data_IF_703668018525
#
_entry.id   IF_703668018525
#
_cell.length_a   1.000
_cell.length_b   1.000
_cell.length_c   1.000
_cell.angle_alpha   90.00
_cell.angle_beta   90.00
_cell.angle_gamma   90.00
#
_symmetry.space_group_name_H-M   'P 1'
#
loop_
_entity.id
_entity.type
_entity.pdbx_description
1 polymer ?
#
# COMPACT_ATOMS: atom_id res chain seq x y z
N UNK A 1 -6.99 -11.50 10.22
CA UNK A 1 -8.56 -11.01 9.34
C UNK A 1 -9.37 -10.64 9.74
N UNK A 2 -9.92 -11.09 10.90
CA UNK A 2 -11.39 -10.88 11.92
C UNK A 2 -11.28 -9.60 11.85
N UNK A 3 -10.52 -9.25 12.72
CA UNK A 3 -10.07 -7.82 13.61
C UNK A 3 -10.41 -6.61 12.17
N UNK A 4 -9.67 -6.65 11.07
CA UNK A 4 -9.70 -6.11 9.89
C UNK A 4 -11.28 -6.12 9.20
N UNK A 5 -11.88 -6.84 8.46
CA UNK A 5 -13.24 -7.85 8.54
C UNK A 5 -14.39 -7.03 9.10
N UNK A 6 -14.08 -7.12 10.74
CA UNK A 6 -15.25 -6.21 11.67
C UNK A 6 -15.40 -5.26 11.02
N UNK A 7 -14.30 -4.04 10.81
CA UNK A 7 -13.96 -2.80 10.66
C UNK A 7 -14.33 -2.16 9.12
N UNK A 8 -14.06 -2.63 8.21
CA UNK A 8 -14.24 -3.09 6.44
C UNK A 8 -15.27 -4.15 6.37
N UNK A 9 -16.50 -3.94 6.24
CA UNK A 9 -17.39 -4.45 5.80
C UNK A 9 -18.25 -3.74 4.71
N UNK A 10 -18.20 -3.69 3.15
CA UNK A 10 -19.66 -3.35 2.45
C UNK A 10 -19.51 -2.20 2.34
N UNK A 11 -20.33 -0.96 3.10
CA UNK A 11 -20.14 0.20 2.45
C UNK A 11 -19.29 0.75 4.34
N UNK A 12 -19.00 0.11 5.20
CA UNK A 12 -18.41 0.74 6.34
C UNK A 12 -17.09 0.09 6.38
N UNK A 13 -16.43 1.53 6.36
CA UNK A 13 -14.47 1.81 6.72
C UNK A 13 -14.42 2.61 7.80
N UNK A 14 -13.77 1.42 9.18
CA UNK A 14 -13.33 2.13 9.98
C UNK A 14 -12.06 2.76 10.62
N UNK A 15 -11.58 3.65 10.72
CA UNK A 15 -9.96 3.95 10.84
C UNK A 15 -9.77 4.26 12.26
N UNK A 16 -8.39 3.99 12.84
CA UNK A 16 -8.35 4.32 14.07
C UNK A 16 -7.17 5.45 13.81
N UNK A 17 -7.01 6.47 14.33
CA UNK A 17 -5.86 8.00 13.93
C UNK A 17 -5.52 8.24 15.26
N UNK A 18 -4.57 8.61 15.05
CA UNK A 18 -3.64 9.05 16.30
C UNK A 18 -4.27 10.41 16.46
N UNK A 19 -4.16 10.77 17.82
CA UNK A 19 -5.15 12.19 17.93
C UNK A 19 -3.98 13.23 17.56
N UNK A 20 -2.64 12.83 17.82
CA UNK A 20 -1.72 13.95 17.65
C UNK A 20 -1.62 14.54 15.92
N UNK A 21 -1.84 14.07 15.02
CA UNK A 21 -1.90 14.53 13.61
C UNK A 21 -3.19 15.15 13.41
N UNK A 22 -3.91 14.74 13.95
CA UNK A 22 -5.35 14.84 13.70
C UNK A 22 -5.84 16.48 14.95
N UNK A 23 -5.32 16.87 16.03
CA UNK A 23 -5.49 18.11 16.75
C UNK A 23 -4.54 18.96 15.91
N UNK A 24 -3.31 19.10 15.36
CA UNK A 24 -2.45 19.34 15.04
C UNK A 24 -2.91 21.19 14.23
N UNK A 25 -2.55 22.09 14.41
CA UNK A 25 -3.35 23.05 13.45
C UNK A 25 -2.44 23.06 12.49
N UNK A 26 -1.17 22.72 11.71
CA UNK A 26 -0.85 22.52 10.34
C UNK A 26 -0.05 20.96 10.76
N UNK A 27 0.08 20.14 10.08
CA UNK A 27 0.62 18.87 9.44
C UNK A 27 1.63 19.36 8.17
N UNK A 28 3.21 18.79 9.15
CA UNK A 28 4.50 18.93 7.92
C UNK A 28 4.24 17.49 7.25
N UNK A 29 4.15 17.62 6.19
CA UNK A 29 4.22 15.78 6.17
C UNK A 29 5.90 15.47 5.15
N UNK A 30 6.63 14.55 5.16
CA UNK A 30 8.07 14.20 4.54
C UNK A 30 7.93 13.25 3.80
N UNK A 31 7.30 12.55 2.96
CA UNK A 31 7.33 11.79 2.10
C UNK A 31 8.40 11.39 1.37
N UNK A 32 8.82 10.17 0.93
CA UNK A 32 9.93 9.70 0.20
C UNK A 32 9.27 9.23 -1.42
N UNK A 33 10.16 9.91 -2.01
CA UNK A 33 10.28 9.93 -3.62
C UNK A 33 10.27 8.11 -4.26
N UNK A 34 9.02 7.21 -4.01
CA UNK A 34 9.17 5.86 -4.34
C UNK A 34 7.93 5.13 -5.47
N UNK A 35 8.58 4.32 -5.55
CA UNK A 35 7.66 3.28 -6.09
C UNK A 35 6.80 2.15 -5.56
N UNK A 36 5.69 1.97 -5.57
CA UNK A 36 4.98 1.22 -4.42
C UNK A 36 3.96 0.36 -5.25
N UNK A 37 3.94 -1.26 -5.30
CA UNK A 37 3.27 -2.39 -6.27
C UNK A 37 1.83 -1.92 -5.89
N UNK A 38 1.13 -1.71 -4.64
CA UNK A 38 -0.14 -1.58 -4.71
C UNK A 38 -0.82 -0.13 -5.24
N UNK A 39 -0.05 0.84 -4.80
CA UNK A 39 -0.70 1.97 -5.16
C UNK A 39 -0.18 3.26 -6.07
N UNK A 40 0.80 2.42 -7.12
CA UNK A 40 1.76 2.82 -7.96
C UNK A 40 2.83 3.50 -7.62
N UNK A 41 2.77 4.89 -6.45
CA UNK A 41 3.77 5.40 -5.42
C UNK A 41 3.81 5.62 -4.39
N UNK A 42 4.23 6.30 -3.31
CA UNK A 42 4.17 6.54 -2.16
C UNK A 42 3.92 7.76 -1.74
N UNK A 43 3.84 8.64 -2.44
CA UNK A 43 3.85 10.22 -1.91
C UNK A 43 3.38 10.71 -0.73
N UNK A 44 2.99 11.95 -1.12
CA UNK A 44 2.28 12.60 0.11
C UNK A 44 0.92 12.08 0.75
N UNK A 45 0.22 11.54 -0.36
CA UNK A 45 -1.33 10.72 0.18
C UNK A 45 -0.73 9.49 0.65
N UNK A 46 -0.13 8.70 0.22
CA UNK A 46 0.26 7.04 0.79
C UNK A 46 1.24 7.32 2.07
N UNK A 47 1.57 8.48 2.09
CA UNK A 47 2.19 8.38 3.80
C UNK A 47 1.54 8.89 4.62
N UNK A 48 0.40 8.99 4.64
CA UNK A 48 -0.92 9.18 5.86
C UNK A 48 -0.49 8.36 6.50
N UNK A 49 -0.73 6.95 5.54
CA UNK A 49 -1.05 5.23 6.26
C UNK A 49 -0.14 5.57 7.47
N UNK A 50 1.09 5.93 7.71
CA UNK A 50 1.62 6.36 8.64
C UNK A 50 0.30 6.86 9.99
N UNK A 51 -0.31 7.59 9.69
CA UNK A 51 -0.91 8.42 11.22
C UNK A 51 -2.22 7.52 11.79
N UNK A 52 -2.17 6.01 11.13
CA UNK A 52 -3.12 5.21 12.03
C UNK A 52 -2.85 4.36 13.26
N UNK A 53 -2.85 4.25 14.03
CA UNK A 53 -2.60 3.38 15.14
C UNK A 53 -2.65 2.12 15.51
N UNK A 54 -3.32 1.41 14.64
CA UNK A 54 -3.27 0.06 15.08
C UNK A 54 -3.57 -0.49 13.12
N UNK A 55 -2.49 -1.24 13.06
CA UNK A 55 -2.29 -1.62 11.37
C UNK A 55 -3.56 -2.46 10.73
N UNK A 56 -4.19 -3.28 11.88
CA UNK A 56 -5.77 -4.18 12.15
C UNK A 56 -6.79 -3.39 11.17
N UNK A 57 -6.65 -2.05 11.07
CA UNK A 57 -7.51 -1.12 10.97
C UNK A 57 -7.21 -0.73 9.47
N UNK A 58 -6.04 -1.05 9.00
CA UNK A 58 -6.14 -0.89 7.61
C UNK A 58 -6.37 -2.21 6.33
N UNK A 59 -7.18 -1.46 5.78
CA UNK A 59 -8.10 -2.88 4.52
C UNK A 59 -6.70 -2.62 3.58
N UNK A 60 -5.95 -3.93 2.98
CA UNK A 60 -4.94 -4.23 2.04
C UNK A 60 -5.04 -5.13 0.96
N UNK A 61 -5.89 -5.57 0.98
CA UNK A 61 -6.77 -6.06 -0.36
C UNK A 61 -8.24 -6.98 0.27
N UNK A 62 -9.24 -7.19 -0.45
CA UNK A 62 -9.99 -8.19 -0.14
C UNK A 62 -9.76 -9.42 -0.82
N UNK A 63 -10.14 -10.35 -0.65
CA UNK A 63 -10.47 -12.03 -1.08
C UNK A 63 -10.82 -12.13 -1.90
N UNK A 64 -9.74 -12.93 -2.72
CA UNK A 64 -10.13 -13.25 -4.16
C UNK A 64 -9.35 -12.57 -5.56
N UNK A 65 -10.30 -12.72 -6.60
CA UNK A 65 -9.39 -12.35 -8.10
C UNK A 65 -10.86 -11.16 -8.24
N UNK A 66 -10.49 -10.21 -9.43
CA UNK A 66 -11.50 -9.56 -9.88
C UNK A 66 -12.78 -10.29 -10.55
N UNK A 67 -12.80 -11.57 -10.77
CA UNK A 67 -13.96 -11.96 -11.69
C UNK A 67 -14.72 -12.62 -9.84
N UNK A 68 -13.81 -12.34 -8.88
CA UNK A 68 -14.87 -12.51 -7.51
C UNK A 68 -15.02 -11.65 -6.57
N UNK A 69 -14.51 -10.65 -6.87
CA UNK A 69 -15.07 -9.28 -6.21
C UNK A 69 -14.07 -8.95 -5.82
N UNK A 70 -12.68 -9.93 -5.73
CA UNK A 70 -11.41 -9.49 -4.64
C UNK A 70 -10.76 -8.65 -5.78
N UNK A 71 -9.71 -8.41 -4.74
CA UNK A 71 -8.42 -8.12 -5.39
C UNK A 71 -6.60 -8.35 -4.80
N UNK A 72 -6.58 -9.75 -4.20
CA UNK A 72 -5.54 -10.33 -3.76
C UNK A 72 -4.60 -10.73 -4.65
N UNK A 73 -5.17 -11.28 -5.82
CA UNK A 73 -4.83 -11.44 -6.98
C UNK A 73 -4.97 -10.83 -8.15
N UNK A 74 -4.18 -11.27 -9.31
CA UNK A 74 -4.81 -10.79 -10.83
C UNK A 74 -5.93 -11.49 -11.34
N UNK A 75 -5.09 -13.11 -11.48
CA UNK A 75 -6.22 -14.02 -11.99
C UNK A 75 -6.39 -15.33 -11.59
N UNK A 76 -7.29 -16.27 -11.76
CA UNK A 76 -7.79 -17.51 -11.41
C UNK A 76 -6.80 -18.50 -11.86
N UNK A 77 -4.98 -18.54 -12.06
CA UNK A 77 -4.65 -19.10 -13.28
C UNK A 77 -4.27 -20.65 -12.36
N UNK A 78 -4.52 -21.78 -12.73
CA UNK A 78 -4.72 -22.81 -12.53
C UNK A 78 -3.63 -23.58 -12.26
N UNK A 79 -2.23 -22.59 -12.61
CA UNK A 79 -1.12 -23.33 -12.17
C UNK A 79 -0.93 -22.71 -11.08
N UNK A 80 -1.11 -21.33 -10.19
CA UNK A 80 -0.88 -20.50 -9.43
C UNK A 80 -1.71 -21.35 -8.04
N UNK A 81 -3.17 -21.86 -8.38
CA UNK A 81 -3.83 -22.57 -7.58
C UNK A 81 -2.95 -24.23 -6.82
N UNK A 82 -2.52 -24.58 -7.81
CA UNK A 82 -1.70 -26.02 -7.54
C UNK A 82 -0.42 -25.72 -6.94
N UNK A 83 0.25 -24.97 -7.20
CA UNK A 83 1.14 -24.48 -6.42
C UNK A 83 1.32 -24.05 -5.25
N UNK A 84 0.35 -22.86 -4.93
CA UNK A 84 -0.02 -22.58 -3.68
C UNK A 84 -1.07 -23.88 -2.61
N UNK A 85 -1.38 -24.70 -3.38
CA UNK A 85 -2.01 -26.03 -2.71
C UNK A 85 -0.97 -26.94 -2.33
N UNK A 86 -0.19 -27.52 -3.30
CA UNK A 86 1.61 -27.90 -3.23
C UNK A 86 1.79 -27.51 -1.56
N UNK A 87 2.41 -26.52 -1.71
CA UNK A 87 3.36 -25.93 -0.96
C UNK A 87 2.37 -25.58 0.33
N UNK A 88 1.32 -25.46 0.49
CA UNK A 88 0.80 -25.91 2.11
C UNK A 88 0.64 -26.86 2.52
N UNK A 89 0.43 -27.90 1.20
CA UNK A 89 0.45 -29.57 1.54
C UNK A 89 1.85 -30.13 2.35
N UNK A 90 2.83 -29.34 1.78
CA UNK A 90 4.35 -29.79 1.96
C UNK A 90 4.36 -29.44 3.10
N UNK A 91 3.86 -27.68 3.63
CA UNK A 91 4.53 -27.09 4.77
C UNK A 91 3.63 -27.93 5.82
N UNK A 92 2.18 -28.36 5.83
CA UNK A 92 1.48 -29.48 6.65
C UNK A 92 2.23 -30.51 7.23
N UNK A 93 2.64 -31.24 6.14
CA UNK A 93 4.06 -32.24 6.04
C UNK A 93 5.47 -31.94 7.14
N UNK A 94 5.76 -30.79 6.66
CA UNK A 94 7.02 -30.59 7.38
C UNK A 94 6.71 -30.03 8.99
N UNK A 95 5.67 -29.87 9.28
CA UNK A 95 4.85 -28.86 10.22
C UNK A 95 5.24 -30.02 11.94
N UNK A 96 6.66 -30.05 12.49
CA UNK A 96 6.52 -30.38 13.11
C UNK A 96 7.88 -31.13 13.50
N UNK A 97 8.60 -31.39 12.19
CA UNK A 97 9.39 -31.97 11.85
C UNK A 97 10.66 -31.35 11.31
N UNK A 98 11.52 -30.61 12.64
CA UNK A 98 12.41 -29.92 12.80
C UNK A 98 13.64 -30.25 11.84
N UNK A 99 13.93 -31.56 11.58
CA UNK A 99 15.20 -31.98 11.14
C UNK A 99 15.09 -32.13 9.31
N UNK A 100 13.41 -32.78 9.32
CA UNK A 100 13.55 -32.32 7.88
C UNK A 100 13.12 -31.00 7.37
N UNK A 101 13.15 -30.45 8.16
CA UNK A 101 13.05 -28.77 7.49
C UNK A 101 14.67 -27.83 7.51
N UNK A 102 15.09 -28.49 7.75
CA UNK A 102 16.79 -28.30 7.96
C UNK A 102 17.23 -28.62 6.59
N UNK A 103 16.93 -29.85 6.06
CA UNK A 103 16.76 -31.01 5.07
C UNK A 103 16.61 -30.25 3.72
N UNK A 104 15.42 -29.44 3.94
CA UNK A 104 14.75 -28.70 2.93
C UNK A 104 15.29 -27.13 2.19
N UNK A 105 16.42 -26.92 3.29
CA UNK A 105 16.60 -25.60 3.05
C UNK A 105 17.52 -25.02 2.00
N UNK A 106 18.67 -26.24 1.60
CA UNK A 106 19.44 -26.66 0.62
C UNK A 106 18.79 -26.82 -0.94
N UNK A 107 18.00 -27.34 -1.09
CA UNK A 107 16.64 -27.76 -2.11
C UNK A 107 16.30 -26.78 -2.67
N UNK A 108 15.41 -26.04 -1.15
CA UNK A 108 14.55 -24.53 -1.52
C UNK A 108 15.78 -23.48 -1.80
N UNK A 109 16.54 -23.03 -1.75
CA UNK A 109 17.80 -22.10 -2.13
C UNK A 109 18.14 -22.55 -3.44
N UNK A 110 18.29 -23.83 -3.72
CA UNK A 110 19.04 -24.44 -5.06
C UNK A 110 18.03 -24.33 -6.32
N UNK A 111 16.58 -24.70 -5.77
CA UNK A 111 15.41 -23.87 -6.45
C UNK A 111 15.64 -22.69 -7.03
N UNK A 112 15.57 -21.55 -5.58
CA UNK A 112 15.10 -20.54 -6.12
C UNK A 112 16.30 -19.52 -6.71
N UNK A 113 17.57 -20.97 -7.25
CA UNK A 113 18.68 -20.36 -7.58
C UNK A 113 18.43 -20.79 -9.55
N UNK A 114 17.97 -22.00 -9.48
CA UNK A 114 17.61 -22.44 -10.89
C UNK A 114 16.05 -22.20 -11.55
N UNK A 115 15.61 -21.75 -10.53
CA UNK A 115 13.88 -20.77 -11.04
C UNK A 115 13.59 -19.51 -11.09
N UNK A 116 14.93 -19.02 -10.45
CA UNK A 116 14.39 -17.53 -10.29
C UNK A 116 14.17 -17.19 -8.60
N UNK A 117 14.31 -15.90 -8.42
CA UNK A 117 13.45 -15.23 -6.93
C UNK A 117 12.44 -14.85 -7.96
N UNK A 118 11.01 -15.52 -7.14
CA UNK A 118 10.02 -15.03 -7.38
C UNK A 118 10.05 -13.74 -6.54
N UNK A 119 10.21 -12.24 -6.60
CA UNK A 119 10.00 -11.33 -6.17
C UNK A 119 8.69 -11.04 -7.47
N UNK A 120 8.51 -11.28 -7.67
CA UNK A 120 7.10 -11.30 -8.51
C UNK A 120 5.72 -11.92 -7.53
N UNK A 121 6.55 -12.63 -6.81
CA UNK A 121 4.94 -13.55 -6.30
C UNK A 121 3.93 -12.38 -5.98
N UNK A 122 3.41 -12.57 -5.96
CA UNK A 122 2.20 -12.12 -5.63
C UNK A 122 1.69 -12.44 -4.76
N UNK A 123 1.32 -11.61 -3.50
CA UNK A 123 1.03 -12.50 -2.00
C UNK A 123 -0.01 -11.17 -1.72
N UNK A 124 -1.38 -11.34 -0.85
CA UNK A 124 -1.73 -10.13 -0.16
C UNK A 124 -2.28 -8.83 -1.13
N UNK A 125 -2.36 -9.11 -2.38
CA UNK A 125 -2.48 -7.98 -2.98
C UNK A 125 -1.72 -6.96 -3.67
N UNK A 126 -0.59 -7.36 -3.92
CA UNK A 126 0.68 -6.97 -4.12
C UNK A 126 1.23 -6.57 -5.61
N UNK A 127 -0.42 -5.97 -6.20
CA UNK A 127 -0.11 -5.82 -7.91
C UNK A 127 -0.95 -4.76 -8.06
N UNK A 128 -0.60 -4.26 -9.23
CA UNK A 128 -1.06 -2.55 -9.93
C UNK A 128 -2.48 -2.62 -9.76
N UNK A 129 -3.30 -3.90 -10.04
CA UNK A 129 -4.89 -3.73 -10.05
C UNK A 129 -5.39 -4.14 -8.70
N UNK A 130 -4.61 -3.80 -7.43
CA UNK A 130 -5.29 -3.75 -6.33
C UNK A 130 -6.59 -2.09 -5.73
N UNK A 131 -7.63 -2.88 -5.85
CA UNK A 131 -8.46 -1.43 -5.81
C UNK A 131 -9.42 -1.19 -4.33
N UNK A 132 -8.29 -2.00 -3.51
CA UNK A 132 -8.73 -1.81 -1.78
C UNK A 132 -7.48 -0.20 -1.44
N UNK A 133 -6.49 -0.54 -1.51
CA UNK A 133 -5.21 0.40 -0.46
C UNK A 133 -5.37 1.63 -1.33
N UNK A 134 -5.84 1.96 -2.58
CA UNK A 134 -6.02 3.35 -2.63
C UNK A 134 -7.12 3.98 -1.88
N UNK A 135 -8.29 3.07 -1.75
CA UNK A 135 -9.15 3.66 -1.21
C UNK A 135 -9.11 4.12 -0.14
N UNK A 136 -8.53 3.32 0.84
CA UNK A 136 -7.97 2.98 2.39
C UNK A 136 -6.89 4.84 2.50
N UNK A 137 -6.13 4.61 1.38
CA UNK A 137 -5.46 6.19 1.28
C UNK A 137 -5.66 7.85 1.12
N UNK A 138 -7.15 7.57 0.28
CA UNK A 138 -7.87 8.46 0.42
C UNK A 138 -8.80 8.69 1.67
N UNK A 139 -9.78 7.61 2.41
CA UNK A 139 -10.46 7.47 3.13
C UNK A 139 -9.25 8.47 4.74
N UNK A 140 -8.05 7.89 4.36
CA UNK A 140 -7.45 8.49 5.41
C UNK A 140 -6.98 10.05 5.47
N UNK A 141 -6.83 10.34 3.96
CA UNK A 141 -6.73 11.66 3.58
C UNK A 141 -8.27 12.38 3.97
N UNK A 142 -9.35 11.98 3.59
CA UNK A 142 -10.36 12.47 3.67
C UNK A 142 -10.55 12.95 5.25
N UNK A 143 -9.97 11.47 6.06
CA UNK A 143 -10.17 11.95 7.61
C UNK A 143 -9.51 12.82 7.99
N UNK A 144 -8.21 13.03 7.51
CA UNK A 144 -7.06 13.97 8.19
C UNK A 144 -7.78 15.89 8.12
N UNK A 145 -8.02 15.96 6.73
CA UNK A 145 -8.08 17.01 5.98
C UNK A 145 -9.94 17.74 6.47
N UNK A 146 -10.78 16.96 6.60
CA UNK A 146 -12.27 17.11 6.74
C UNK A 146 -13.08 17.02 8.03
N UNK A 147 -11.86 16.08 9.13
CA UNK A 147 -12.65 15.92 10.58
C UNK A 147 -11.42 16.50 11.83
N UNK A 148 -12.07 16.50 12.74
CA UNK A 148 -11.00 16.75 14.23
C UNK A 148 -11.04 15.38 14.74
N UNK A 149 -9.94 15.49 15.57
CA UNK A 149 -9.94 14.63 16.82
C UNK A 149 -10.80 13.09 17.68
N UNK A 150 -12.09 14.03 17.47
CA UNK A 150 -13.38 14.02 17.97
C UNK A 150 -14.41 13.35 16.93
N UNK A 151 -13.50 13.18 15.86
CA UNK A 151 -14.43 13.00 14.89
C UNK A 151 -15.39 13.74 14.27
N UNK A 152 -15.60 14.72 14.77
CA UNK A 152 -16.49 15.84 13.93
C UNK A 152 -15.91 17.17 12.79
N UNK A 153 -16.86 17.08 11.55
CA UNK A 153 -16.35 17.78 10.64
C UNK A 153 -15.65 19.08 11.23
N UNK A 154 -14.37 19.70 10.27
CA UNK A 154 -14.08 20.72 10.29
C UNK A 154 -15.05 21.92 9.40
N UNK A 155 -14.80 23.29 9.64
CA UNK A 155 -15.25 23.94 9.07
C UNK A 155 -14.27 24.73 7.56
N UNK A 156 -12.67 24.20 7.63
CA UNK A 156 -12.11 24.37 6.74
C UNK A 156 -11.32 23.26 6.94
N UNK A 157 -10.83 22.82 5.76
CA UNK A 157 -9.82 21.88 5.33
C UNK A 157 -8.43 21.94 6.47
N UNK A 158 -8.07 20.73 7.00
CA UNK A 158 -6.18 21.19 7.64
C UNK A 158 -5.27 21.76 6.65
N UNK A 159 -4.38 22.86 7.71
CA UNK A 159 -3.31 23.26 6.50
C UNK A 159 -2.30 21.95 6.47
N UNK A 160 -1.85 22.44 5.54
CA UNK A 160 -1.06 21.05 5.28
C UNK A 160 -0.07 21.56 4.48
N UNK A 161 1.35 20.72 4.94
CA UNK A 161 2.72 21.51 3.72
C UNK A 161 3.05 19.95 3.32
N UNK A 162 3.79 19.48 2.30
CA UNK A 162 4.24 18.61 1.68
C UNK A 162 5.59 18.82 1.40
N UNK A 163 6.56 18.36 1.84
CA UNK A 163 8.01 18.25 1.61
C UNK A 163 8.39 16.74 0.87
N UNK A 164 8.48 16.39 -0.77
CA UNK A 164 9.00 15.13 -0.67
C UNK A 164 10.45 15.18 -0.96
N UNK A 165 11.32 14.51 -0.14
CA UNK A 165 12.63 14.06 -0.32
C UNK A 165 12.94 13.22 -1.20
N UNK A 166 13.20 13.05 -2.51
CA UNK A 166 14.01 12.54 -4.13
C UNK A 166 15.22 12.82 -4.17
N UNK A 167 15.91 13.19 -3.11
CA UNK A 167 17.58 13.19 -2.94
C UNK A 167 18.24 11.96 -3.85
N UNK A 168 17.73 10.97 -3.19
CA UNK A 168 17.99 9.44 -4.20
C UNK A 168 16.40 8.91 -3.52
N UNK A 169 15.67 8.66 -4.56
CA UNK A 169 14.07 8.03 -4.64
C UNK A 169 14.90 6.44 -4.62
N UNK A 170 13.33 5.44 -4.83
CA UNK A 170 13.01 4.50 -4.89
C UNK A 170 12.60 3.91 -6.29
N UNK A 171 13.39 2.73 -6.79
CA UNK A 171 12.47 2.26 -7.44
C UNK A 171 12.38 1.16 -7.68
N UNK A 172 11.89 0.43 -8.60
CA UNK A 172 11.40 -1.43 -8.97
C UNK A 172 10.34 -1.86 -7.66
N UNK A 173 11.40 -3.08 -6.83
CA UNK A 173 10.17 -3.67 -5.82
C UNK A 173 9.90 -3.07 -4.35
N UNK A 174 9.42 -1.84 -4.30
CA UNK A 174 8.31 -1.17 -3.57
C UNK A 174 7.21 -1.83 -2.94
N UNK A 175 7.26 -1.87 -1.45
CA UNK A 175 7.25 -0.89 -0.24
C UNK A 175 8.83 -1.71 0.07
N UNK A 176 8.97 -3.31 0.40
CA UNK A 176 9.85 -3.54 0.62
C UNK A 176 11.67 -3.32 0.28
N UNK A 177 12.22 -3.52 -1.15
CA UNK A 177 13.57 -3.35 -1.07
C UNK A 177 13.22 -2.47 -1.96
N UNK A 178 12.87 -1.19 -2.53
CA UNK A 178 13.01 -0.45 -4.07
C UNK A 178 14.66 -0.35 -3.96
N UNK A 179 15.35 -0.11 -5.67
CA UNK A 179 16.54 0.03 -5.69
C UNK A 179 16.66 1.80 -5.44
N UNK A 180 17.66 2.21 -5.04
CA UNK A 180 18.22 3.45 -5.10
C UNK A 180 18.31 4.01 -6.42
N UNK A 181 17.49 5.44 -6.75
CA UNK A 181 17.79 6.01 -8.12
C UNK A 181 17.59 7.33 -7.32
N UNK A 182 18.85 8.03 -8.38
CA UNK A 182 19.50 9.64 -7.75
C UNK A 182 18.52 10.28 -8.79
N UNK A 183 17.29 10.79 -7.84
CA UNK A 183 16.82 11.89 -8.93
C UNK A 183 16.37 13.02 -8.71
N UNK A 184 17.91 13.51 -7.39
CA UNK A 184 18.01 15.11 -7.18
C UNK A 184 17.41 15.94 -6.69
N UNK A 185 16.08 15.40 -6.26
CA UNK A 185 14.71 16.33 -6.30
C UNK A 185 14.39 16.84 -4.68
N UNK A 186 13.80 18.09 -4.54
CA UNK A 186 13.13 18.43 -3.31
C UNK A 186 11.87 18.83 -4.15
N UNK A 187 10.83 18.25 -3.91
CA UNK A 187 9.38 18.80 -4.38
C UNK A 187 8.65 19.39 -3.21
N UNK A 188 7.86 20.59 -2.84
CA UNK A 188 7.16 20.65 -1.91
C UNK A 188 5.89 21.60 -2.21
N UNK A 189 4.73 21.82 -1.27
CA UNK A 189 3.59 22.33 -2.02
C UNK A 189 2.13 22.03 -0.56
N UNK A 190 1.34 22.73 -0.91
CA UNK A 190 0.03 23.26 0.17
C UNK A 190 -1.32 21.79 -0.35
N UNK A 191 -0.50 21.50 -1.56
CA UNK A 191 -2.07 20.30 -1.97
C UNK A 191 -1.42 18.99 -2.37
N UNK A 192 -1.73 17.94 -1.63
CA UNK A 192 -0.85 16.67 -1.52
C UNK A 192 -1.46 16.28 -3.00
N UNK A 193 -2.43 16.24 -3.80
CA UNK A 193 -2.88 15.40 -5.10
C UNK A 193 -1.85 16.33 -6.23
N UNK A 194 -1.65 17.28 -5.78
CA UNK A 194 -1.36 18.36 -7.11
C UNK A 194 0.43 17.57 -6.56
N UNK A 195 1.01 17.66 -5.45
CA UNK A 195 2.56 17.51 -5.26
C UNK A 195 2.47 15.78 -5.80
N UNK A 196 1.94 14.90 -5.78
CA UNK A 196 1.98 13.63 -5.90
C UNK A 196 1.51 13.25 -7.89
N UNK A 197 0.93 14.43 -8.24
CA UNK A 197 0.98 14.41 -9.54
C UNK A 197 2.24 14.85 -10.17
N UNK A 198 2.66 15.71 -9.71
CA UNK A 198 4.21 16.38 -10.10
C UNK A 198 5.23 15.17 -9.99
N UNK A 199 5.19 14.52 -8.86
CA UNK A 199 6.21 13.40 -8.33
C UNK A 199 5.85 12.05 -9.49
N UNK A 200 4.56 12.00 -9.81
CA UNK A 200 4.47 10.93 -10.52
C UNK A 200 4.99 11.20 -12.27
N UNK A 201 4.67 12.55 -12.26
CA UNK A 201 5.22 13.19 -13.83
C UNK A 201 6.87 13.58 -14.47
N UNK A 202 7.26 13.28 -12.69
CA UNK A 202 9.07 13.18 -12.70
C UNK A 202 9.09 11.36 -13.04
N UNK A 203 8.83 10.42 -12.42
CA UNK A 203 8.86 9.35 -12.05
C UNK A 203 8.59 8.69 -13.56
N UNK A 204 8.25 9.54 -14.34
CA UNK A 204 7.95 9.05 -15.75
C UNK A 204 6.23 8.25 -15.98
N UNK A 205 5.18 8.56 -14.82
CA UNK A 205 4.23 8.12 -14.78
C UNK A 205 3.26 8.65 -15.59
N UNK A 206 1.80 8.42 -15.71
CA UNK A 206 0.89 9.27 -16.57
C UNK A 206 -0.19 8.64 -14.83
N UNK A 207 -0.24 10.39 -14.15
CA UNK A 207 -0.88 10.43 -13.24
C UNK A 207 -2.51 9.80 -13.02
N UNK A 208 -2.94 10.25 -14.22
CA UNK A 208 -4.67 9.48 -14.27
C UNK A 208 -4.51 7.65 -14.81
N UNK A 209 -3.18 6.68 -15.11
CA UNK A 209 -3.48 5.25 -14.78
C UNK A 209 -3.47 5.27 -13.12
N UNK A 210 -3.06 5.83 -12.06
CA UNK A 210 -2.49 5.61 -10.88
C UNK A 210 -4.13 5.78 -10.33
N UNK A 211 -4.45 5.27 -9.66
CA UNK A 211 -6.42 5.26 -8.90
C UNK A 211 -6.30 6.48 -7.92
N UNK A 212 -5.10 5.68 -7.09
CA UNK A 212 -5.11 7.08 -5.74
C UNK A 212 -4.96 8.25 -6.21
N UNK A 213 -4.07 8.82 -7.63
CA UNK A 213 -4.22 10.15 -7.89
C UNK A 213 -5.29 10.75 -8.93
N UNK A 214 -5.82 10.06 -9.88
CA UNK A 214 -6.87 10.05 -10.45
C UNK A 214 -8.54 10.06 -9.68
N UNK A 215 -8.28 9.45 -8.93
CA UNK A 215 -9.41 9.43 -7.74
C UNK A 215 -9.43 10.40 -6.99
N UNK A 216 -8.64 11.35 -6.55
CA UNK A 216 -8.93 12.19 -5.50
C UNK A 216 -8.76 13.46 -5.77
N UNK A 217 -8.94 13.68 -7.23
CA UNK A 217 -9.93 14.71 -8.01
C UNK A 217 -11.09 14.71 -7.82
N UNK A 218 -11.92 13.27 -7.56
CA UNK A 218 -13.44 12.94 -7.51
C UNK A 218 -13.47 12.90 -5.95
N UNK A 219 -13.11 12.97 -5.00
CA UNK A 219 -12.81 12.75 -3.61
C UNK A 219 -13.29 14.42 -3.08
N UNK A 220 -14.93 14.56 -2.90
CA UNK A 220 -16.09 15.26 -2.67
C UNK A 220 -16.12 15.45 -1.38
N UNK A 221 -15.89 16.67 -0.40
CA UNK A 221 -16.44 16.64 0.68
C UNK A 221 -17.63 15.53 1.34
#
# INVERSE_FOLDING_TARGET
MTETNDRHMGVKHEYMLCATPMAADLVINLPKLKTHKKVGITCSLKNLVGINANKNWLPHHTEGTPDQGGDQYPDNSLTSRMEQSAMARLKTLLYGRHGLSRAFVPVKRLAKRLLGDNQQAIRSGNWYGNDTCWRMVLDLNKCLFYFDEKGKPRTKPRKYLTIVDGIVGGDGNGPMAPDPYESGVLIAGVNPVAVDCVCAAIMGFDYRKIPTLERAFHCSE
#
